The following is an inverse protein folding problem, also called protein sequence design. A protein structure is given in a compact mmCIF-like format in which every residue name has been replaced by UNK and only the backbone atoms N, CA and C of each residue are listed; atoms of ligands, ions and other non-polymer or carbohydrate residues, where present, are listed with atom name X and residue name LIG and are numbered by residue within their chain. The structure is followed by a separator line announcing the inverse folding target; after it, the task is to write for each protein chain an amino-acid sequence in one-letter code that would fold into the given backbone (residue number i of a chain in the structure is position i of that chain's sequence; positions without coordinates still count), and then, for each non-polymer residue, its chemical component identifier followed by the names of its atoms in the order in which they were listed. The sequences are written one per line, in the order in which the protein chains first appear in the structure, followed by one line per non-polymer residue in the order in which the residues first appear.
data_IF_268654226749
#
_entry.id   IF_268654226749
#
_cell.length_a   1.000
_cell.length_b   1.000
_cell.length_c   1.000
_cell.angle_alpha   90.00
_cell.angle_beta   90.00
_cell.angle_gamma   90.00
#
_symmetry.space_group_name_H-M   'P 1'
#
loop_
_entity.id
_entity.type
_entity.pdbx_description
1 polymer ?
#
# COMPACT_ATOMS: atom_id res chain seq x y z
N UNK A 1 9.68 -20.06 26.59
CA UNK A 1 10.21 -18.74 25.49
C UNK A 1 9.52 -19.52 24.52
N UNK A 2 8.77 -17.98 23.40
CA UNK A 2 8.56 -18.22 22.31
C UNK A 2 9.55 -18.80 21.14
N UNK A 3 9.15 -19.97 20.24
CA UNK A 3 10.03 -20.28 19.37
C UNK A 3 11.02 -19.26 18.71
N UNK A 4 12.31 -19.04 18.53
CA UNK A 4 13.08 -17.84 17.93
C UNK A 4 13.37 -18.72 16.49
N UNK A 5 13.51 -17.79 15.18
CA UNK A 5 14.49 -18.34 14.44
C UNK A 5 15.49 -18.99 14.46
N UNK A 6 16.33 -20.06 14.23
CA UNK A 6 17.64 -20.95 13.80
C UNK A 6 18.58 -20.09 12.95
N UNK A 7 19.71 -20.23 13.24
CA UNK A 7 20.87 -19.30 12.36
C UNK A 7 20.58 -19.39 10.86
N UNK A 8 20.12 -20.42 10.59
CA UNK A 8 20.07 -21.58 9.08
C UNK A 8 18.46 -21.10 8.68
N UNK A 9 17.77 -20.83 9.20
CA UNK A 9 16.23 -20.22 9.13
C UNK A 9 16.83 -18.21 8.46
N UNK A 10 16.99 -17.86 9.85
CA UNK A 10 17.73 -16.42 9.77
C UNK A 10 18.82 -16.25 8.53
N UNK A 11 19.58 -16.90 8.15
CA UNK A 11 20.28 -16.82 6.68
C UNK A 11 19.14 -16.88 5.09
N UNK A 12 17.89 -18.11 5.58
CA UNK A 12 17.38 -18.20 4.14
C UNK A 12 16.21 -16.64 4.18
N UNK A 13 16.05 -16.40 5.60
CA UNK A 13 15.39 -15.38 5.81
C UNK A 13 15.90 -13.65 4.84
N UNK A 14 17.40 -13.91 5.28
CA UNK A 14 17.64 -12.61 4.45
C UNK A 14 17.87 -13.04 3.18
N UNK A 15 18.57 -14.18 2.76
CA UNK A 15 18.58 -14.63 1.31
C UNK A 15 17.24 -13.98 0.69
N UNK A 16 16.15 -14.51 1.40
CA UNK A 16 14.98 -14.01 0.38
C UNK A 16 15.08 -12.38 -0.23
N UNK A 17 14.59 -11.75 0.98
CA UNK A 17 14.64 -10.72 1.19
C UNK A 17 15.63 -9.74 0.31
N UNK A 18 16.51 -9.93 0.14
CA UNK A 18 18.36 -9.73 -0.59
C UNK A 18 18.03 -10.14 -2.43
N UNK A 19 17.39 -11.34 -2.32
CA UNK A 19 16.64 -11.89 -3.69
C UNK A 19 15.97 -10.77 -4.26
N UNK A 20 15.22 -10.37 -3.59
CA UNK A 20 13.69 -9.78 -3.95
C UNK A 20 13.83 -8.14 -4.16
N UNK A 21 14.86 -7.43 -3.37
CA UNK A 21 15.59 -6.10 -3.04
C UNK A 21 16.90 -6.13 -3.11
N UNK A 22 17.93 -6.30 -4.25
CA UNK A 22 19.40 -6.49 -4.06
C UNK A 22 20.20 -5.19 -3.75
N UNK A 23 19.51 -4.32 -3.88
CA UNK A 23 20.25 -2.84 -3.53
C UNK A 23 19.42 -1.81 -2.46
N UNK A 24 18.72 -2.73 -1.49
CA UNK A 24 17.71 -1.84 -0.64
C UNK A 24 18.34 -0.45 -0.24
N UNK A 25 17.76 0.92 -0.07
CA UNK A 25 17.99 2.07 -0.10
C UNK A 25 16.97 3.10 1.13
N UNK A 26 17.49 3.85 1.42
CA UNK A 26 16.82 4.85 2.39
C UNK A 26 15.69 5.42 1.18
N UNK A 27 14.43 5.84 1.50
CA UNK A 27 13.64 6.74 0.62
C UNK A 27 13.51 7.92 1.20
N UNK A 28 14.75 9.00 2.39
CA UNK A 28 14.92 9.75 2.45
C UNK A 28 15.61 10.27 1.50
N UNK A 29 15.76 11.32 0.64
CA UNK A 29 16.41 12.46 -0.41
C UNK A 29 17.66 12.80 0.33
N UNK A 30 18.65 12.71 -0.09
CA UNK A 30 20.09 13.01 0.26
C UNK A 30 21.09 13.31 -1.08
N UNK A 31 22.03 14.57 -0.42
CA UNK A 31 23.29 14.52 -1.24
C UNK A 31 24.87 14.26 -0.65
N UNK A 32 24.52 14.39 0.36
CA UNK A 32 26.02 14.17 1.51
C UNK A 32 25.28 13.67 2.75
N UNK A 33 26.72 13.29 3.55
CA UNK A 33 26.05 12.85 5.08
C UNK A 33 25.42 13.95 5.99
N UNK A 34 25.46 14.95 5.58
CA UNK A 34 25.29 16.10 6.54
C UNK A 34 23.48 16.46 6.05
N UNK A 35 23.09 16.32 4.62
CA UNK A 35 21.61 16.81 4.17
C UNK A 35 20.88 15.77 4.74
N UNK A 36 21.86 14.31 4.96
CA UNK A 36 21.08 12.94 5.73
C UNK A 36 20.72 12.99 7.13
N UNK A 37 21.98 13.46 7.43
CA UNK A 37 21.46 13.47 8.90
C UNK A 37 20.49 14.24 9.39
N UNK A 38 20.29 16.07 8.78
CA UNK A 38 19.44 17.03 8.68
C UNK A 38 17.96 15.84 8.35
N UNK A 39 17.46 15.51 6.95
CA UNK A 39 16.23 14.72 6.42
C UNK A 39 16.19 13.70 8.01
N UNK A 40 16.88 12.70 8.72
CA UNK A 40 16.68 11.93 9.87
C UNK A 40 16.03 12.83 10.63
N UNK A 41 16.67 13.85 11.09
CA UNK A 41 16.34 14.35 12.60
C UNK A 41 14.87 15.12 11.93
N UNK A 42 14.59 15.50 10.72
CA UNK A 42 13.12 15.94 10.23
C UNK A 42 12.11 15.13 10.69
N UNK A 43 12.74 13.28 10.02
CA UNK A 43 11.80 12.75 9.72
C UNK A 43 10.99 11.96 11.44
N UNK A 44 11.85 12.18 12.40
CA UNK A 44 11.10 12.31 13.44
C UNK A 44 9.55 12.31 13.26
N UNK A 45 9.11 11.27 13.62
CA UNK A 45 7.23 11.68 13.74
C UNK A 45 6.84 12.44 12.62
N UNK A 46 7.46 12.03 11.51
CA UNK A 46 6.94 12.74 10.16
C UNK A 46 6.78 11.42 8.93
N UNK A 47 6.72 11.35 7.87
CA UNK A 47 6.99 10.39 6.98
C UNK A 47 7.81 10.74 5.77
N UNK A 48 8.71 10.02 5.10
CA UNK A 48 9.07 10.29 4.33
C UNK A 48 9.20 11.10 3.09
N UNK A 49 8.02 11.17 2.52
CA UNK A 49 7.35 11.77 1.32
C UNK A 49 6.97 13.23 1.83
N UNK A 50 6.85 13.85 3.16
CA UNK A 50 6.41 14.66 3.56
C UNK A 50 8.23 15.46 3.76
N UNK A 51 9.01 14.82 4.68
CA UNK A 51 10.65 14.94 4.23
C UNK A 51 11.39 15.74 3.32
N UNK A 52 10.97 14.81 2.34
CA UNK A 52 11.44 14.94 0.60
C UNK A 52 10.99 16.46 0.14
N UNK A 53 9.21 16.38 0.43
CA UNK A 53 9.07 17.85 -0.23
C UNK A 53 9.37 18.98 0.75
N UNK A 54 10.26 18.81 1.96
CA UNK A 54 10.10 19.88 2.55
C UNK A 54 11.91 20.35 2.26
N UNK A 55 12.58 19.07 2.40
CA UNK A 55 13.72 19.13 2.38
C UNK A 55 14.26 19.45 0.49
N UNK A 56 13.05 19.62 -0.50
CA UNK A 56 14.08 19.11 -2.19
C UNK A 56 14.39 20.85 -2.21
N UNK A 57 13.61 21.89 -1.90
CA UNK A 57 14.45 23.46 -2.15
C UNK A 57 15.56 23.71 -1.00
N UNK A 58 15.03 23.37 0.28
CA UNK A 58 16.32 23.57 1.43
C UNK A 58 17.54 23.19 0.65
N UNK A 59 17.82 21.85 0.59
CA UNK A 59 19.39 21.13 0.45
C UNK A 59 19.75 21.77 -1.01
N UNK A 60 19.16 22.98 -1.77
CA UNK A 60 19.85 23.88 -2.99
C UNK A 60 19.81 24.68 -2.58
N UNK A 61 19.92 24.96 -1.47
CA UNK A 61 20.25 26.60 -0.79
C UNK A 61 21.18 26.05 0.37
N UNK A 62 20.93 25.54 1.33
CA UNK A 62 21.98 24.78 2.31
C UNK A 62 22.27 23.03 2.41
N UNK A 63 22.95 22.71 2.07
CA UNK A 63 23.43 21.18 2.28
C UNK A 63 25.07 20.97 2.96
N UNK A 64 25.76 22.01 3.75
CA UNK A 64 26.30 21.77 4.89
C UNK A 64 25.96 22.90 5.99
N UNK A 65 26.92 22.10 7.00
CA UNK A 65 26.32 23.06 8.43
C UNK A 65 26.20 24.70 8.37
N UNK A 66 27.90 25.37 7.60
CA UNK A 66 27.58 26.58 7.74
C UNK A 66 26.78 27.26 6.84
N UNK A 67 26.69 26.82 5.87
CA UNK A 67 24.92 27.14 4.99
C UNK A 67 23.94 27.34 5.61
N UNK A 68 23.55 25.88 6.56
CA UNK A 68 22.49 25.96 7.49
C UNK A 68 22.15 27.04 8.60
N UNK A 69 23.39 27.32 9.57
CA UNK A 69 23.44 28.61 10.25
C UNK A 69 23.12 29.80 9.67
N UNK A 70 24.15 29.91 8.72
CA UNK A 70 23.68 31.32 7.43
C UNK A 70 22.36 31.65 6.97
N UNK A 71 21.61 30.54 7.00
CA UNK A 71 20.45 30.89 6.82
C UNK A 71 19.36 30.89 7.96
N UNK A 72 19.30 30.48 8.96
CA UNK A 72 19.28 30.94 10.43
C UNK A 72 17.73 29.92 10.71
N UNK A 73 17.55 30.05 11.64
CA UNK A 73 16.95 29.43 12.49
C UNK A 73 14.91 29.27 11.77
N UNK A 74 15.44 31.11 11.92
CA UNK A 74 13.73 31.45 11.03
C UNK A 74 13.25 31.23 9.69
N UNK A 75 14.44 30.86 9.07
CA UNK A 75 14.06 30.89 7.46
C UNK A 75 14.54 29.31 7.43
N UNK A 76 15.24 28.71 8.15
CA UNK A 76 14.91 27.13 8.18
C UNK A 76 13.53 26.86 8.03
N UNK A 77 12.69 27.21 9.59
CA UNK A 77 11.15 27.29 10.05
C UNK A 77 10.26 27.10 8.85
N UNK A 78 10.49 27.93 7.99
CA UNK A 78 9.71 28.53 6.94
C UNK A 78 9.63 27.50 6.23
N UNK A 79 11.20 26.61 5.81
CA UNK A 79 11.13 25.79 4.61
C UNK A 79 10.50 24.22 5.35
N UNK A 80 10.41 24.09 6.50
CA UNK A 80 9.95 22.63 7.27
C UNK A 80 8.23 22.78 7.87
N UNK A 81 8.26 23.96 7.65
CA UNK A 81 6.78 24.25 8.39
C UNK A 81 5.66 23.60 8.33
N UNK A 82 5.90 22.29 7.14
CA UNK A 82 4.68 21.37 6.62
C UNK A 82 4.79 20.17 7.33
N UNK A 83 6.18 19.90 8.37
CA UNK A 83 6.49 18.99 9.06
C UNK A 83 6.12 19.10 10.70
N UNK A 84 5.47 18.14 10.88
CA UNK A 84 5.04 17.98 12.37
C UNK A 84 6.64 18.77 13.47
N UNK A 85 6.03 19.04 14.19
CA UNK A 85 6.83 20.06 15.20
C UNK A 85 8.26 20.79 14.98
N UNK A 86 7.69 21.27 13.75
CA UNK A 86 9.23 22.17 12.77
C UNK A 86 10.33 22.94 13.33
N UNK A 87 9.20 23.35 14.48
CA UNK A 87 10.32 24.82 15.39
C UNK A 87 11.15 23.80 16.45
N UNK A 88 10.96 22.88 16.99
CA UNK A 88 12.30 22.43 17.94
C UNK A 88 12.68 21.55 16.99
N UNK A 89 12.83 21.03 15.89
CA UNK A 89 13.73 20.32 15.16
C UNK A 89 14.21 21.59 13.97
N UNK A 90 13.76 22.90 13.83
CA UNK A 90 14.55 23.53 12.91
C UNK A 90 15.60 24.65 14.40
N UNK A 91 14.70 24.45 15.48
CA UNK A 91 16.07 24.65 16.43
C UNK A 91 17.24 24.07 16.49
N UNK A 92 16.75 22.56 16.63
CA UNK A 92 18.01 21.03 17.16
C UNK A 92 18.75 21.27 15.67
N UNK A 93 18.21 21.77 14.27
CA UNK A 93 18.75 21.64 13.38
C UNK A 93 19.92 22.95 13.51
N UNK A 94 19.97 23.75 13.37
CA UNK A 94 20.73 24.90 13.60
C UNK A 94 21.45 24.65 15.15
N UNK A 95 21.30 24.85 16.16
CA UNK A 95 22.35 23.69 16.98
C UNK A 95 23.21 22.80 16.73
N UNK A 96 22.93 21.95 16.18
CA UNK A 96 23.44 20.78 15.89
C UNK A 96 24.77 20.92 14.51
N UNK A 97 24.26 21.81 13.85
CA UNK A 97 25.21 22.67 12.60
C UNK A 97 26.28 23.32 13.48
N UNK A 98 26.10 24.26 14.38
CA UNK A 98 26.78 24.99 14.77
C UNK A 98 27.83 24.05 16.26
N UNK A 99 27.72 22.87 16.16
CA UNK A 99 28.52 21.79 17.44
C UNK A 99 29.01 21.10 15.96
N UNK A 100 28.66 20.62 15.20
CA UNK A 100 29.28 20.26 13.53
C UNK A 100 30.54 20.99 13.50
N UNK A 101 30.74 22.38 13.17
CA UNK A 101 31.78 23.45 13.07
C UNK A 101 32.22 23.24 14.27
N UNK A 102 31.86 23.67 15.28
CA UNK A 102 33.34 24.06 16.59
C UNK A 102 33.68 23.03 16.91
N UNK A 103 33.23 21.36 16.97
CA UNK A 103 33.76 20.28 17.52
C UNK A 103 34.30 19.32 16.36
N UNK A 104 33.53 19.15 15.12
CA UNK A 104 33.59 18.78 14.38
C UNK A 104 34.09 19.05 13.05
N UNK A 105 34.61 20.61 12.59
CA UNK A 105 35.11 21.11 11.81
C UNK A 105 34.13 21.31 10.29
N UNK A 106 32.87 21.09 10.79
CA UNK A 106 31.59 20.63 9.53
C UNK A 106 31.50 19.68 9.66
N UNK A 107 31.77 18.52 9.58
CA UNK A 107 31.78 17.39 9.10
C UNK A 107 31.08 16.36 9.52
N UNK A 108 29.86 15.51 9.66
CA UNK A 108 29.48 14.83 9.97
C UNK A 108 30.69 13.68 11.05
N UNK A 109 30.21 13.39 12.04
CA UNK A 109 31.45 12.91 12.83
C UNK A 109 30.78 11.27 12.10
N UNK A 110 31.78 10.07 11.81
CA UNK A 110 31.24 8.39 11.53
C UNK A 110 31.03 7.74 13.15
N UNK A 111 31.14 8.79 13.73
CA UNK A 111 30.85 8.06 15.08
C UNK A 111 29.77 8.02 15.67
N UNK A 112 29.17 6.76 16.48
CA UNK A 112 27.45 6.94 17.08
C UNK A 112 27.35 7.81 18.64
N UNK A 113 28.55 7.67 19.04
CA UNK A 113 28.45 8.27 20.59
C UNK A 113 28.40 9.83 20.21
N UNK A 114 29.62 10.37 19.58
CA UNK A 114 29.28 11.48 18.37
C UNK A 114 28.19 12.10 18.43
N UNK A 115 27.44 11.40 17.16
CA UNK A 115 26.02 11.81 16.37
C UNK A 115 25.23 11.79 18.08
N UNK A 116 24.68 10.97 18.77
CA UNK A 116 24.04 10.87 20.18
C UNK A 116 24.51 12.31 20.81
N UNK A 117 25.38 13.28 21.12
CA UNK A 117 25.25 14.66 21.63
C UNK A 117 24.69 15.30 20.57
N UNK A 118 24.69 14.90 19.80
CA UNK A 118 23.82 16.29 18.62
C UNK A 118 22.78 16.50 19.11
N UNK A 119 21.79 17.96 19.19
CA UNK A 119 20.43 18.33 19.35
C UNK A 119 19.63 17.46 18.36
N UNK A 120 18.17 16.49 18.78
CA UNK A 120 17.30 15.84 17.71
C UNK A 120 18.18 14.36 17.82
N UNK A 121 19.01 13.78 18.04
CA UNK A 121 20.08 12.74 17.42
C UNK A 121 19.73 11.48 18.62
N UNK A 122 18.99 10.62 18.79
CA UNK A 122 18.69 9.87 19.26
C UNK A 122 19.58 8.69 19.10
N UNK A 123 19.66 7.20 19.24
CA UNK A 123 20.60 6.23 19.41
C UNK A 123 20.07 6.04 17.62
N UNK A 124 18.56 5.72 17.45
CA UNK A 124 18.34 5.36 16.02
C UNK A 124 18.39 5.83 15.22
N UNK A 125 18.52 7.31 15.49
CA UNK A 125 18.81 8.64 14.46
C UNK A 125 20.33 8.38 14.04
N UNK A 126 21.19 7.58 15.00
CA UNK A 126 22.83 7.84 14.90
C UNK A 126 22.94 6.44 14.11
N UNK A 127 22.55 5.41 15.01
CA UNK A 127 22.26 4.23 13.91
C UNK A 127 22.20 4.25 12.57
N UNK A 128 20.81 5.15 11.87
CA UNK A 128 20.95 5.07 10.61
C UNK A 128 21.82 6.13 9.75
N UNK A 129 22.41 7.15 10.36
CA UNK A 129 23.46 7.88 9.83
C UNK A 129 24.80 6.74 9.61
N UNK A 130 25.06 6.20 10.64
CA UNK A 130 26.26 5.66 10.58
C UNK A 130 25.89 4.58 9.88
N UNK A 131 24.71 3.71 9.06
CA UNK A 131 24.35 2.64 8.15
C UNK A 131 24.85 3.23 7.08
N UNK A 132 23.90 4.20 6.88
CA UNK A 132 23.40 4.98 5.14
C UNK A 132 24.87 5.74 4.67
N UNK A 133 25.00 6.52 5.45
CA UNK A 133 26.66 7.72 5.23
C UNK A 133 28.16 6.86 5.02
N UNK A 134 27.82 6.15 6.16
CA UNK A 134 29.30 5.10 6.59
C UNK A 134 29.33 4.11 6.30
N UNK A 135 28.27 3.66 5.33
CA UNK A 135 28.28 2.05 5.50
C UNK A 135 28.45 0.58 6.73
N UNK A 136 27.99 1.57 7.91
CA UNK A 136 28.72 0.59 9.41
C UNK A 136 27.22 -0.43 9.03
N UNK A 137 27.61 -1.66 9.70
CA UNK A 137 26.76 -2.53 9.69
C UNK A 137 25.94 -2.28 11.11
N UNK A 138 25.07 -1.29 11.67
CA UNK A 138 24.97 -1.05 12.80
C UNK A 138 22.86 -1.21 11.73
N UNK A 139 21.93 -1.51 12.99
CA UNK A 139 20.87 -1.82 12.61
C UNK A 139 19.95 -0.91 13.29
N UNK A 140 19.50 0.39 12.48
CA UNK A 140 18.76 0.84 13.70
C UNK A 140 16.80 0.80 13.89
N UNK A 141 16.76 -0.13 15.13
CA UNK A 141 15.37 -0.42 15.65
C UNK A 141 14.11 0.37 15.54
N UNK A 142 13.24 0.40 14.91
CA UNK A 142 12.38 1.70 14.64
C UNK A 142 11.19 0.67 14.74
N UNK A 143 9.89 1.17 14.42
CA UNK A 143 8.30 0.33 14.97
C UNK A 143 8.26 -0.39 13.94
N UNK A 144 8.60 -0.24 12.68
CA UNK A 144 8.70 -1.46 11.44
C UNK A 144 9.49 -2.50 11.90
N UNK A 145 10.69 -2.39 12.42
CA UNK A 145 11.69 -3.48 12.31
C UNK A 145 11.43 -4.02 14.24
N UNK A 146 10.81 -3.49 14.52
CA UNK A 146 10.60 -4.41 15.74
C UNK A 146 9.28 -4.90 15.98
N UNK A 147 8.04 -4.50 15.66
CA UNK A 147 7.55 -5.32 14.66
C UNK A 147 7.44 -6.65 13.99
N UNK A 148 8.14 -6.30 12.52
CA UNK A 148 8.95 -7.74 12.10
C UNK A 148 9.43 -8.58 12.82
N UNK A 149 10.90 -8.24 13.57
CA UNK A 149 11.84 -8.61 13.90
C UNK A 149 11.09 -9.69 15.46
N UNK A 150 9.73 -9.03 16.43
CA UNK A 150 9.21 -10.09 16.86
C UNK A 150 7.72 -11.08 16.41
N UNK A 151 7.30 -10.19 15.24
CA UNK A 151 6.26 -10.92 14.64
C UNK A 151 6.71 -12.62 14.16
N UNK A 152 7.69 -12.14 12.94
CA UNK A 152 8.74 -13.01 12.46
C UNK A 152 9.25 -14.34 13.17
N UNK A 153 9.73 -13.87 14.61
CA UNK A 153 10.57 -14.42 15.76
C UNK A 153 11.87 -14.65 15.05
N UNK A 154 12.33 -13.73 14.38
CA UNK A 154 13.68 -13.52 13.73
C UNK A 154 14.49 -13.06 15.54
N UNK A 155 13.93 -11.93 16.00
CA UNK A 155 14.88 -11.17 17.28
C UNK A 155 13.70 -10.90 18.11
N UNK A 156 12.91 -11.97 18.72
CA UNK A 156 11.95 -11.25 19.25
C UNK A 156 12.37 -10.62 20.92
N UNK A 157 11.85 -9.23 21.40
CA UNK A 157 12.42 -8.23 22.36
C UNK A 157 11.27 -7.63 22.70
N UNK A 158 11.44 -7.06 23.97
CA UNK A 158 10.28 -5.76 25.06
C UNK A 158 10.68 -4.74 24.36
N UNK A 159 12.65 -4.28 24.49
CA UNK A 159 12.67 -3.22 24.00
C UNK A 159 13.55 -2.82 22.85
N UNK A 160 13.36 -1.79 22.39
CA UNK A 160 14.46 -1.61 20.50
C UNK A 160 15.78 -2.24 20.73
N UNK A 161 16.23 -1.44 21.99
CA UNK A 161 17.72 -1.86 22.47
C UNK A 161 17.85 -3.95 22.59
N UNK A 162 16.93 -4.47 22.86
CA UNK A 162 17.15 -5.75 23.22
C UNK A 162 17.02 -6.50 21.69
N UNK A 163 15.78 -6.10 21.03
CA UNK A 163 15.85 -6.41 19.38
C UNK A 163 17.01 -5.79 19.11
N UNK A 164 17.85 -4.80 18.71
CA UNK A 164 19.03 -4.28 18.46
C UNK A 164 20.11 -5.19 18.64
N UNK A 165 20.32 -5.88 19.74
CA UNK A 165 21.35 -6.83 20.24
C UNK A 165 20.89 -7.74 19.82
N UNK A 166 20.12 -8.50 19.72
CA UNK A 166 19.55 -10.15 19.02
C UNK A 166 19.06 -9.67 17.94
N UNK A 167 19.19 -8.62 16.52
CA UNK A 167 19.35 -8.59 15.24
C UNK A 167 20.93 -8.69 14.87
N UNK A 168 21.74 -7.97 15.66
CA UNK A 168 23.14 -8.25 15.59
C UNK A 168 23.52 -9.57 15.84
N UNK A 169 23.23 -10.28 16.53
CA UNK A 169 23.88 -12.00 16.80
C UNK A 169 22.87 -12.26 15.84
N UNK A 170 21.60 -12.46 15.37
CA UNK A 170 21.16 -13.48 14.50
C UNK A 170 21.57 -13.35 12.83
N UNK A 171 21.63 -11.97 12.62
CA UNK A 171 22.06 -11.69 11.19
C UNK A 171 23.12 -11.91 11.01
N UNK A 172 23.39 -12.84 9.55
CA UNK A 172 24.97 -13.27 9.29
C UNK A 172 25.68 -12.21 8.78
N UNK A 173 26.70 -12.07 9.03
CA UNK A 173 27.36 -10.93 8.43
C UNK A 173 27.58 -10.47 7.07
N UNK A 174 27.53 -11.42 5.90
CA UNK A 174 27.24 -10.80 5.08
C UNK A 174 25.56 -10.06 4.46
N UNK A 175 24.78 -9.95 5.31
CA UNK A 175 23.57 -9.14 5.07
C UNK A 175 23.49 -8.07 6.39
N UNK A 176 24.60 -8.01 6.93
CA UNK A 176 24.29 -6.83 8.36
C UNK A 176 23.94 -5.41 7.73
N UNK A 177 25.09 -5.11 6.59
CA UNK A 177 24.67 -3.90 6.07
C UNK A 177 23.17 -3.71 5.49
N UNK A 178 22.71 -4.27 5.02
CA UNK A 178 21.72 -4.62 3.98
C UNK A 178 19.96 -4.43 4.73
N UNK A 179 20.47 -5.38 5.83
CA UNK A 179 19.77 -5.99 7.26
C UNK A 179 18.46 -4.81 7.58
N UNK A 180 18.76 -3.73 7.87
CA UNK A 180 18.05 -2.28 7.96
C UNK A 180 17.23 -1.86 7.13
N UNK A 181 17.83 -1.82 5.75
CA UNK A 181 17.00 -1.37 5.37
C UNK A 181 16.11 -2.67 4.31
N UNK A 182 16.45 -4.02 4.66
CA UNK A 182 15.28 -5.05 3.91
C UNK A 182 14.17 -5.03 5.09
N UNK A 183 14.67 -4.52 6.30
CA UNK A 183 13.63 -5.32 7.70
C UNK A 183 12.66 -3.53 7.73
N UNK A 184 13.31 -2.44 7.22
CA UNK A 184 12.36 -1.53 7.35
C UNK A 184 11.13 -1.32 5.80
N UNK A 185 11.71 -1.81 5.25
CA UNK A 185 11.16 -1.96 3.89
C UNK A 185 9.69 -3.20 4.04
N UNK A 186 10.31 -4.08 4.20
CA UNK A 186 9.41 -5.44 3.73
C UNK A 186 8.42 -4.95 5.76
N UNK A 187 8.71 -4.57 6.70
CA UNK A 187 7.38 -3.94 7.56
C UNK A 187 6.86 -3.06 7.44
N UNK A 188 7.17 -1.65 6.11
CA UNK A 188 6.98 -0.76 5.39
C UNK A 188 5.36 -1.12 4.23
N UNK A 189 6.20 -2.09 3.45
CA UNK A 189 5.10 -2.63 2.49
C UNK A 189 4.19 -4.02 2.54
N UNK A 190 4.96 -4.89 3.39
CA UNK A 190 4.23 -6.38 3.82
C UNK A 190 4.05 -6.81 4.89
N UNK A 191 4.75 -6.18 5.82
CA UNK A 191 4.29 -6.92 7.21
C UNK A 191 3.60 -5.21 7.62
N UNK A 192 2.74 -4.87 7.48
CA UNK A 192 1.83 -3.69 7.80
C UNK A 192 1.31 -4.12 9.17
N UNK A 193 1.18 -2.67 10.27
CA UNK A 193 0.91 -2.66 11.36
C UNK A 193 -0.45 -3.63 11.60
N UNK A 194 -1.50 -2.86 10.52
CA UNK A 194 -3.35 -3.50 11.10
C UNK A 194 -3.31 -4.74 10.19
N UNK A 195 -2.84 -5.04 9.08
CA UNK A 195 -3.50 -6.16 8.19
C UNK A 195 -1.83 -6.54 7.28
N UNK A 196 -0.67 -7.43 7.72
CA UNK A 196 -0.02 -8.06 6.95
C UNK A 196 -0.13 -8.44 5.75
N UNK A 197 0.60 -8.16 4.69
CA UNK A 197 0.63 -9.23 3.37
C UNK A 197 1.41 -10.44 3.58
N UNK A 198 0.47 -11.22 4.44
CA UNK A 198 0.98 -12.53 4.71
C UNK A 198 1.06 -13.39 3.18
N UNK A 199 -0.29 -13.28 2.54
CA UNK A 199 0.09 -14.27 0.95
C UNK A 199 1.15 -13.71 0.20
N UNK A 200 0.86 -12.42 0.00
CA UNK A 200 2.61 -11.89 -0.88
C UNK A 200 4.30 -12.29 -0.07
N UNK A 201 3.94 -12.70 1.43
CA UNK A 201 5.07 -12.18 1.87
C UNK A 201 6.23 -13.27 1.22
N UNK A 202 7.54 -12.75 1.18
CA UNK A 202 8.36 -13.90 0.50
C UNK A 202 8.94 -14.70 1.73
N UNK A 203 9.06 -14.74 2.80
CA UNK A 203 9.49 -15.32 3.98
C UNK A 203 8.34 -15.57 5.23
N UNK A 204 7.12 -15.72 3.93
CA UNK A 204 5.92 -16.43 4.83
C UNK A 204 5.59 -17.71 5.65
N UNK A 205 6.44 -18.86 4.48
CA UNK A 205 6.84 -20.09 5.85
C UNK A 205 8.18 -20.40 7.01
N UNK A 206 8.78 -19.14 6.83
CA UNK A 206 9.53 -19.00 7.87
C UNK A 206 9.32 -18.25 9.16
N UNK A 207 8.42 -17.67 8.61
CA UNK A 207 7.59 -16.68 9.61
C UNK A 207 6.74 -17.50 10.72
N UNK A 208 7.58 -16.97 11.88
CA UNK A 208 6.73 -17.66 13.22
C UNK A 208 5.36 -17.05 13.46
N UNK A 209 4.70 -15.95 13.50
CA UNK A 209 3.45 -15.43 13.29
C UNK A 209 1.95 -16.24 13.57
N UNK A 210 1.31 -16.20 14.39
CA UNK A 210 0.25 -17.40 14.23
C UNK A 210 -1.14 -16.59 13.40
N UNK A 211 -1.12 -14.94 13.59
CA UNK A 211 -2.17 -14.47 13.17
C UNK A 211 -1.90 -13.96 11.48
N UNK A 212 -1.46 -15.15 10.84
CA UNK A 212 -1.09 -14.64 9.64
C UNK A 212 -2.85 -14.41 8.78
N UNK A 213 -2.58 -13.25 7.61
CA UNK A 213 -3.53 -13.06 6.67
C UNK A 213 -3.68 -13.73 5.88
N UNK A 214 -4.78 -14.46 6.10
CA UNK A 214 -5.56 -15.75 4.62
C UNK A 214 -5.08 -15.16 3.50
N UNK A 215 -5.01 -16.41 2.81
CA UNK A 215 -5.38 -15.51 1.10
C UNK A 215 -6.49 -14.74 1.10
N UNK A 216 -6.59 -13.91 0.99
CA UNK A 216 -8.17 -13.02 0.58
C UNK A 216 -7.99 -13.88 -1.28
N UNK A 217 -9.01 -14.25 -1.60
CA UNK A 217 -8.87 -14.62 -3.21
C UNK A 217 -8.92 -13.11 -3.66
N UNK A 218 -7.57 -13.32 -4.38
CA UNK A 218 -7.30 -11.77 -5.25
C UNK A 218 -8.61 -11.81 -5.99
N UNK A 219 -9.08 -10.24 -6.08
CA UNK A 219 -9.93 -10.25 -7.21
C UNK A 219 -8.90 -10.17 -8.70
N UNK A 220 -9.72 -11.04 -9.14
CA UNK A 220 -9.13 -11.47 -10.34
C UNK A 220 -8.87 -10.31 -11.88
N UNK A 221 -7.94 -11.32 -12.37
CA UNK A 221 -8.06 -9.59 -13.19
C UNK A 221 -9.13 -9.19 -14.22
N UNK A 222 -10.20 -10.11 -14.38
CA UNK A 222 -11.58 -10.26 -14.97
C UNK A 222 -12.37 -9.04 -13.92
N UNK A 223 -12.15 -9.16 -12.31
CA UNK A 223 -12.90 -8.08 -11.73
C UNK A 223 -12.44 -6.73 -11.74
N UNK A 224 -11.45 -6.21 -12.53
CA UNK A 224 -11.03 -4.86 -12.82
C UNK A 224 -11.62 -4.11 -13.97
N UNK A 225 -12.14 -4.89 -14.76
CA UNK A 225 -12.70 -4.39 -16.46
C UNK A 225 -14.07 -4.21 -15.58
N UNK A 226 -14.33 -2.51 -15.42
CA UNK A 226 -15.83 -2.45 -15.18
C UNK A 226 -16.40 -1.64 -16.50
N UNK A 227 -18.09 -2.30 -17.02
CA UNK A 227 -18.59 -1.84 -17.64
C UNK A 227 -19.80 -0.96 -16.99
N UNK A 228 -19.95 0.75 -17.76
CA UNK A 228 -20.81 1.83 -17.16
C UNK A 228 -22.48 1.19 -17.72
N UNK A 229 -23.31 0.85 -16.37
CA UNK A 229 -24.81 0.15 -16.70
C UNK A 229 -25.55 1.74 -16.40
N UNK A 230 -26.50 2.16 -17.95
CA UNK A 230 -27.38 2.54 -18.19
C UNK A 230 -28.74 2.47 -17.61
N UNK A 231 -29.77 3.26 -17.42
CA UNK A 231 -30.79 3.07 -16.93
C UNK A 231 -32.00 3.81 -18.04
N UNK A 232 -32.94 3.19 -17.88
CA UNK A 232 -33.93 4.15 -18.81
C UNK A 232 -34.74 5.34 -17.51
N UNK A 233 -34.88 5.10 -16.67
CA UNK A 233 -35.30 6.23 -15.38
C UNK A 233 -34.74 7.21 -15.85
N UNK A 234 -35.35 8.57 -16.21
CA UNK A 234 -34.91 9.91 -16.12
C UNK A 234 -34.67 10.24 -15.23
N UNK A 235 -32.86 10.87 -14.26
CA UNK A 235 -32.73 11.78 -12.89
C UNK A 235 -31.98 10.51 -12.08
N UNK A 236 -31.96 9.10 -12.49
CA UNK A 236 -31.27 7.93 -12.23
C UNK A 236 -29.72 7.68 -12.31
N UNK A 237 -28.60 8.30 -11.83
CA UNK A 237 -26.99 7.51 -12.06
C UNK A 237 -26.58 6.68 -12.63
N UNK A 238 -26.02 6.02 -13.83
CA UNK A 238 -25.31 5.31 -14.04
C UNK A 238 -24.79 4.53 -12.94
N UNK A 239 -24.27 2.88 -13.06
CA UNK A 239 -23.94 2.59 -12.00
C UNK A 239 -22.17 1.52 -12.95
N UNK A 240 -21.20 1.44 -12.46
CA UNK A 240 -20.31 0.93 -13.04
C UNK A 240 -20.32 -1.01 -12.08
N UNK A 241 -20.21 -1.23 -13.18
CA UNK A 241 -20.07 -3.21 -12.42
C UNK A 241 -18.79 -3.84 -13.36
N UNK A 242 -18.12 -4.72 -12.36
CA UNK A 242 -17.50 -5.86 -12.77
C UNK A 242 -17.87 -6.22 -14.36
N UNK A 243 -17.61 -6.09 -15.56
CA UNK A 243 -17.56 -7.04 -16.69
C UNK A 243 -18.36 -8.10 -16.74
N UNK A 244 -17.56 -9.28 -16.35
CA UNK A 244 -17.51 -10.96 -16.55
C UNK A 244 -18.95 -10.63 -15.14
N UNK A 245 -19.49 -10.40 -14.50
CA UNK A 245 -20.60 -10.37 -13.39
C UNK A 245 -21.81 -9.74 -14.25
N UNK A 246 -21.30 -8.65 -14.97
CA UNK A 246 -22.86 -7.75 -15.74
C UNK A 246 -23.12 -9.39 -17.00
N UNK A 247 -22.10 -9.89 -17.89
CA UNK A 247 -22.15 -10.62 -19.10
C UNK A 247 -22.82 -12.03 -18.48
N UNK A 248 -22.53 -12.64 -17.00
CA UNK A 248 -22.97 -13.62 -16.54
C UNK A 248 -24.68 -13.64 -16.71
N UNK A 249 -24.46 -12.38 -16.00
CA UNK A 249 -25.83 -12.23 -15.72
C UNK A 249 -26.96 -11.83 -17.21
N UNK A 250 -26.32 -10.98 -18.09
CA UNK A 250 -27.00 -10.68 -19.36
C UNK A 250 -27.04 -12.05 -19.97
N UNK A 251 -25.95 -12.81 -20.10
CA UNK A 251 -26.45 -14.52 -20.29
C UNK A 251 -27.54 -15.18 -19.98
N UNK A 252 -27.88 -15.24 -18.37
CA UNK A 252 -28.68 -15.58 -17.90
C UNK A 252 -29.94 -14.91 -18.12
N UNK A 253 -30.32 -13.96 -18.04
CA UNK A 253 -32.19 -13.04 -18.91
C UNK A 253 -31.77 -13.50 -20.30
N UNK A 254 -31.05 -13.49 -21.18
CA UNK A 254 -31.52 -13.82 -22.19
C UNK A 254 -31.45 -15.15 -22.47
N UNK A 255 -30.99 -16.30 -21.81
CA UNK A 255 -31.76 -17.69 -21.78
C UNK A 255 -32.45 -18.06 -20.82
N UNK A 256 -33.20 -17.16 -20.06
CA UNK A 256 -34.47 -17.07 -19.67
C UNK A 256 -35.18 -16.42 -20.68
N UNK A 257 -35.52 -15.42 -21.08
CA UNK A 257 -35.98 -14.75 -22.39
C UNK A 257 -36.16 -15.80 -23.59
N UNK A 258 -35.12 -16.30 -23.83
CA UNK A 258 -35.06 -17.53 -25.00
C UNK A 258 -36.58 -18.22 -24.60
N UNK A 259 -36.07 -19.14 -23.30
CA UNK A 259 -36.70 -20.08 -22.87
C UNK A 259 -38.78 -19.73 -22.77
N UNK A 260 -38.64 -18.00 -22.71
CA UNK A 260 -40.42 -17.59 -22.41
C UNK A 260 -41.03 -17.17 -23.63
N UNK A 261 -40.27 -17.40 -24.56
CA UNK A 261 -40.75 -17.02 -26.40
C UNK A 261 -41.72 -15.76 -26.45
N UNK A 262 -42.71 -16.09 -27.16
CA UNK A 262 -43.50 -14.10 -27.61
C UNK A 262 -43.85 -13.69 -26.11
N UNK A 263 -44.46 -14.74 -24.98
CA UNK A 263 -45.47 -14.24 -23.82
C UNK A 263 -44.58 -13.53 -22.86
N UNK A 264 -42.75 -13.84 -23.05
CA UNK A 264 -41.65 -13.04 -22.02
C UNK A 264 -41.91 -12.91 -20.80
N UNK A 265 -41.56 -12.23 -19.78
CA UNK A 265 -41.28 -13.08 -18.06
C UNK A 265 -41.69 -12.10 -17.44
N UNK A 266 -42.62 -12.09 -16.01
CA UNK A 266 -43.19 -10.64 -16.26
C UNK A 266 -41.82 -10.04 -14.82
N UNK A 267 -41.39 -9.25 -14.79
CA UNK A 267 -40.55 -8.19 -14.00
C UNK A 267 -40.44 -9.13 -12.80
N UNK A 268 -41.24 -9.32 -11.93
CA UNK A 268 -40.99 -9.78 -10.75
C UNK A 268 -40.38 -11.34 -10.48
N UNK A 269 -40.66 -12.30 -11.84
CA UNK A 269 -40.23 -13.92 -12.17
C UNK A 269 -38.87 -13.90 -12.20
N UNK A 270 -38.26 -12.67 -13.01
CA UNK A 270 -36.86 -12.25 -13.85
C UNK A 270 -35.78 -12.91 -12.92
N UNK A 271 -35.61 -12.81 -11.62
CA UNK A 271 -34.89 -12.70 -10.74
C UNK A 271 -34.73 -14.47 -10.13
N UNK A 272 -35.48 -14.91 -10.24
CA UNK A 272 -35.88 -16.19 -10.22
C UNK A 272 -35.49 -17.31 -11.30
N UNK A 273 -35.69 -16.49 -11.93
CA UNK A 273 -35.43 -17.50 -14.00
C UNK A 273 -34.14 -17.21 -13.88
N UNK A 274 -33.38 -16.19 -13.78
CA UNK A 274 -32.05 -15.71 -13.43
C UNK A 274 -31.16 -16.69 -12.51
N UNK A 275 -31.93 -16.96 -11.63
CA UNK A 275 -30.93 -17.77 -10.38
C UNK A 275 -30.90 -18.76 -10.70
N UNK A 276 -31.50 -19.68 -11.42
CA UNK A 276 -32.07 -20.94 -11.74
C UNK A 276 -30.93 -20.99 -13.47
N UNK A 277 -30.16 -20.28 -13.68
CA UNK A 277 -29.02 -20.25 -15.02
C UNK A 277 -27.87 -19.92 -14.67
N UNK A 278 -27.60 -19.55 -13.59
CA UNK A 278 -26.48 -18.78 -12.70
C UNK A 278 -25.63 -20.42 -12.10
N UNK A 279 -24.77 -20.58 -12.42
CA UNK A 279 -23.44 -21.61 -11.69
C UNK A 279 -23.59 -21.25 -10.06
N UNK A 280 -23.19 -22.16 -9.20
CA UNK A 280 -22.87 -22.18 -8.02
C UNK A 280 -21.73 -21.25 -7.57
N UNK A 281 -20.58 -21.10 -8.17
CA UNK A 281 -19.56 -20.55 -8.31
C UNK A 281 -20.09 -18.89 -8.50
N UNK A 282 -21.16 -18.13 -9.48
CA UNK A 282 -21.56 -16.54 -9.92
C UNK A 282 -22.26 -16.53 -8.66
N UNK A 283 -23.47 -17.70 -8.34
CA UNK A 283 -24.25 -16.99 -6.96
C UNK A 283 -23.53 -16.98 -6.28
N UNK A 284 -22.56 -17.37 -5.66
CA UNK A 284 -22.13 -17.07 -4.38
C UNK A 284 -21.15 -15.75 -4.71
N UNK A 285 -20.59 -15.24 -5.71
CA UNK A 285 -19.71 -14.55 -5.85
C UNK A 285 -21.17 -12.91 -6.17
N UNK A 286 -21.80 -13.20 -6.92
CA UNK A 286 -23.12 -12.28 -6.53
C UNK A 286 -23.53 -11.68 -5.78
N UNK A 287 -24.27 -12.54 -4.94
CA UNK A 287 -24.77 -12.37 -3.63
C UNK A 287 -26.47 -11.62 -3.62
N UNK A 288 -26.66 -10.64 -4.06
CA UNK A 288 -27.83 -10.21 -4.15
C UNK A 288 -28.17 -10.36 -5.76
N UNK A 289 -28.70 -11.79 -6.14
CA UNK A 289 -29.15 -11.86 -7.55
C UNK A 289 -29.93 -11.13 -8.26
N UNK A 290 -31.40 -10.34 -6.91
CA UNK A 290 -32.02 -9.37 -7.33
C UNK A 290 -31.69 -8.14 -8.12
N UNK A 291 -30.87 -7.88 -7.29
CA UNK A 291 -29.96 -6.43 -7.50
C UNK A 291 -29.02 -6.40 -8.86
N UNK A 292 -28.81 -7.09 -9.03
CA UNK A 292 -27.99 -7.86 -10.34
C UNK A 292 -28.78 -7.85 -11.65
N UNK A 293 -29.62 -8.56 -11.57
CA UNK A 293 -30.88 -8.85 -12.56
C UNK A 293 -31.47 -7.69 -13.00
N UNK A 294 -31.93 -6.67 -12.01
CA UNK A 294 -32.73 -5.28 -11.93
C UNK A 294 -31.85 -4.48 -12.80
N UNK A 295 -30.48 -4.61 -12.22
CA UNK A 295 -29.13 -3.59 -13.26
C UNK A 295 -29.07 -3.63 -14.15
N UNK A 296 -28.64 -5.10 -14.55
CA UNK A 296 -28.70 -5.48 -16.24
C UNK A 296 -29.64 -5.15 -16.40
N UNK A 297 -30.65 -5.90 -16.57
CA UNK A 297 -32.24 -5.59 -17.15
C UNK A 297 -32.00 -4.40 -17.80
N UNK A 298 -31.78 -3.53 -17.02
CA UNK A 298 -32.20 -1.99 -17.31
C UNK A 298 -31.10 -1.20 -18.13
N UNK A 299 -30.09 -2.03 -18.42
CA UNK A 299 -28.94 -1.34 -19.03
C UNK A 299 -29.30 -2.06 -20.20
N UNK A 300 -29.69 -3.38 -20.59
CA UNK A 300 -30.14 -4.05 -21.52
C UNK A 300 -31.56 -3.74 -22.29
N UNK A 301 -32.27 -3.08 -21.87
CA UNK A 301 -33.62 -2.02 -22.05
C UNK A 301 -33.01 -0.52 -23.15
N UNK A 302 -32.12 0.00 -22.26
CA UNK A 302 -31.35 1.11 -22.94
C UNK A 302 -30.63 0.89 -23.79
N UNK A 303 -29.87 -0.35 -24.42
CA UNK A 303 -29.36 -1.24 -25.27
C UNK A 303 -30.09 -1.04 -26.73
N UNK A 304 -31.67 -1.43 -26.21
CA UNK A 304 -32.84 -2.12 -27.39
C UNK A 304 -32.41 -3.99 -27.25
N UNK A 305 -31.73 -4.34 -26.40
CA UNK A 305 -31.59 -5.83 -26.84
C UNK A 305 -33.20 -6.19 -25.97
N UNK A 306 -33.58 -5.80 -25.47
CA UNK A 306 -35.13 -6.39 -24.58
C UNK A 306 -35.92 -5.23 -24.59
N UNK A 307 -37.21 -5.32 -24.80
CA UNK A 307 -38.46 -4.33 -24.74
C UNK A 307 -39.75 -4.84 -23.70
N UNK A 308 -40.04 -3.76 -23.26
CA UNK A 308 -41.38 -3.78 -22.69
C UNK A 308 -42.88 -3.96 -23.55
N UNK A 309 -43.64 -4.98 -23.47
CA UNK A 309 -44.89 -5.46 -23.75
C UNK A 309 -45.98 -5.83 -22.59
N UNK A 310 -46.83 -4.90 -23.10
CA UNK A 310 -48.14 -4.87 -22.23
C UNK A 310 -48.86 -5.99 -22.56
N UNK A 311 -49.49 -7.21 -21.70
CA UNK A 311 -49.57 -8.49 -22.00
C UNK A 311 -51.04 -8.61 -20.78
N UNK A 312 -51.83 -9.53 -20.83
CA UNK A 312 -52.84 -9.54 -20.01
C UNK A 312 -52.46 -10.30 -18.98
N UNK A 313 -52.40 -9.57 -18.00
CA UNK A 313 -51.85 -9.58 -16.41
C UNK A 313 -50.49 -8.72 -15.96
N UNK A 314 -50.22 -7.27 -16.90
CA UNK A 314 -49.35 -6.56 -16.23
C UNK A 314 -48.09 -6.44 -17.54
N UNK A 315 -47.10 -5.48 -16.92
CA UNK A 315 -45.75 -5.25 -17.80
C UNK A 315 -44.92 -6.58 -18.13
N UNK A 316 -44.40 -7.26 -19.36
CA UNK A 316 -43.43 -8.49 -19.12
C UNK A 316 -42.51 -7.77 -20.18
N UNK A 317 -41.18 -8.40 -20.10
CA UNK A 317 -40.06 -8.47 -21.02
C UNK A 317 -40.01 -9.49 -21.81
N UNK A 318 -39.61 -9.08 -23.31
CA UNK A 318 -39.40 -10.04 -24.16
C UNK A 318 -37.97 -9.57 -24.69
N UNK A 319 -37.17 -10.39 -25.88
CA UNK A 319 -35.98 -10.07 -26.45
C UNK A 319 -36.77 -9.12 -27.76
N UNK A 320 -36.16 -8.00 -28.12
CA UNK A 320 -36.38 -7.58 -29.48
C UNK A 320 -36.38 -8.72 -30.76
N UNK A 321 -36.94 -8.87 -31.57
CA UNK A 321 -37.11 -9.43 -32.61
C UNK A 321 -35.74 -8.55 -33.74
N UNK A 322 -35.07 -9.74 -34.19
CA UNK A 322 -34.27 -9.06 -35.28
C UNK A 322 -34.12 -8.64 -36.54
N UNK A 323 -35.27 -8.25 -36.88
CA UNK A 323 -36.05 -7.90 -37.93
C UNK A 323 -36.03 -6.26 -37.73
N UNK A 324 -36.26 -5.98 -37.09
CA UNK A 324 -36.15 -4.19 -36.37
C UNK A 324 -34.61 -3.32 -36.49
N UNK A 325 -33.65 -4.26 -36.60
CA UNK A 325 -32.51 -3.46 -36.65
C UNK A 325 -31.82 -3.18 -37.93
N UNK A 326 -32.69 -2.41 -38.84
CA UNK A 326 -32.22 -1.33 -39.66
C UNK A 326 -32.85 -0.24 -40.06
N UNK A 327 -33.10 0.75 -39.71
CA UNK A 327 -33.32 2.22 -40.34
C UNK A 327 -33.40 3.10 -39.45
N UNK A 328 -32.39 4.35 -39.33
CA UNK A 328 -32.98 5.48 -38.87
C UNK A 328 -31.69 6.29 -37.99
N UNK A 329 -31.21 6.89 -37.70
CA UNK A 329 -30.52 8.20 -39.06
C UNK A 329 -29.28 8.31 -38.91
N UNK A 330 -28.12 8.63 -39.96
CA UNK A 330 -26.54 9.42 -40.29
C UNK A 330 -27.58 10.46 -41.24
N UNK A 331 -27.97 11.42 -40.47
CA UNK A 331 -27.99 12.82 -41.17
C UNK A 331 -27.96 13.66 -39.87
#
# INVERSE_FOLDING_TARGET
MPRTLTRTEAEKFFARLAARDPAPETELNYTNPYTLLVAVVLSAQATDVGVNKATARLFQIADSPEKMVALGEKKLGEHVRTIGLWRNKAKNVIALSKILIERHGGKVPADREALEKLPGVGRKTANVVCNVAFGQPTIAVDTHIFRVANRTGLAPGRTPLEVERALEKITPKKYLRGAHHWLILHGRYVCKARRPDCPNCVVADLCLYPDKTAAHARKSARDEEKIECRTPTPGRASVRIPRWKYEAVRRAILDALKTAGEEGFAFKELPDAVKARLSAEELESLGSVSWWTTTVKLDMEVKGEIERVVAKGGQRLRLVPRRRVRKGAAA
#
